data_IF_185602046550
#
_entry.id   IF_185602046550
#
_cell.length_a   1.000
_cell.length_b   1.000
_cell.length_c   1.000
_cell.angle_alpha   90.00
_cell.angle_beta   90.00
_cell.angle_gamma   90.00
#
_symmetry.space_group_name_H-M   'P 1'
#
loop_
_entity.id
_entity.type
_entity.pdbx_description
1 polymer ?
#
# COMPACT_ATOMS: atom_id res chain seq x y z
N UNK A 1 -9.31 -9.25 1.29
CA UNK A 1 -8.73 -7.73 1.66
C UNK A 1 -9.66 -6.93 2.10
N UNK A 2 -9.32 -5.89 3.13
CA UNK A 2 -9.91 -4.96 2.51
C UNK A 2 -8.72 -3.61 2.16
N UNK A 3 -9.28 -2.32 2.11
CA UNK A 3 -9.17 -1.32 1.84
C UNK A 3 -9.54 -0.38 2.78
N UNK A 4 -8.30 0.35 3.83
CA UNK A 4 -8.85 1.12 5.18
C UNK A 4 -8.12 2.48 4.64
N UNK A 5 -8.43 3.46 5.36
CA UNK A 5 -7.58 5.00 5.32
C UNK A 5 -8.87 5.73 6.03
N UNK A 6 -7.96 6.92 6.59
CA UNK A 6 -8.66 8.05 6.61
C UNK A 6 -9.74 8.82 5.58
N UNK A 7 -10.51 9.56 5.65
CA UNK A 7 -11.37 9.91 4.63
C UNK A 7 -9.90 11.00 3.30
N UNK A 8 -10.25 11.13 2.91
CA UNK A 8 -9.56 11.71 1.61
C UNK A 8 -8.04 10.74 1.36
N UNK A 9 -7.21 9.92 1.86
CA UNK A 9 -5.96 9.29 2.08
C UNK A 9 -6.56 8.26 0.76
N UNK A 10 -7.25 8.54 -0.58
CA UNK A 10 -7.83 7.88 -2.04
C UNK A 10 -8.03 6.13 -1.60
N UNK A 11 -8.64 5.56 -0.68
CA UNK A 11 -9.10 4.66 -0.37
C UNK A 11 -10.02 4.16 -1.75
N UNK A 12 -11.13 4.59 -2.02
CA UNK A 12 -11.92 4.64 -2.86
C UNK A 12 -10.82 4.92 -4.27
N UNK A 13 -10.39 5.15 -4.12
CA UNK A 13 -9.49 5.95 -6.01
C UNK A 13 -8.28 4.46 -6.06
N UNK A 14 -7.67 3.78 -4.97
CA UNK A 14 -7.43 2.98 -5.17
C UNK A 14 -7.96 1.70 -5.53
N UNK A 15 -9.28 1.29 -4.49
CA UNK A 15 -9.83 0.03 -4.52
C UNK A 15 -10.12 0.29 -6.59
N UNK A 16 -10.54 1.68 -7.00
CA UNK A 16 -11.07 1.89 -8.24
C UNK A 16 -9.84 1.73 -9.61
N UNK A 17 -8.38 1.13 -8.69
CA UNK A 17 -6.77 1.35 -9.94
C UNK A 17 -7.02 -0.54 -9.64
N UNK A 18 -7.62 -0.85 -8.65
CA UNK A 18 -7.53 -2.55 -8.17
C UNK A 18 -8.21 -2.91 -9.27
N UNK A 19 -9.31 -2.34 -9.52
CA UNK A 19 -10.47 -3.12 -10.50
C UNK A 19 -10.26 -3.08 -11.75
N UNK A 20 -9.86 -1.57 -12.20
CA UNK A 20 -9.22 -1.67 -13.73
C UNK A 20 -8.09 -2.62 -13.83
N UNK A 21 -7.37 -2.37 -12.97
CA UNK A 21 -6.03 -3.53 -13.71
C UNK A 21 -5.91 -5.22 -13.16
N UNK A 22 -7.54 -5.59 -12.54
CA UNK A 22 -7.58 -7.05 -12.49
C UNK A 22 -8.36 -7.39 -13.67
N UNK A 23 -8.83 -6.37 -14.68
CA UNK A 23 -10.06 -6.01 -15.73
C UNK A 23 -11.40 -6.44 -15.47
N UNK A 24 -11.89 -6.00 -13.89
CA UNK A 24 -13.35 -6.43 -13.50
C UNK A 24 -13.94 -4.80 -13.93
N UNK A 25 -13.13 -3.87 -14.17
CA UNK A 25 -13.52 -2.40 -14.67
C UNK A 25 -13.24 -2.09 -15.97
N UNK A 26 -13.63 -1.72 -17.13
CA UNK A 26 -13.05 -1.62 -18.32
C UNK A 26 -13.25 -0.20 -18.83
N UNK A 27 -13.51 0.97 -17.21
CA UNK A 27 -13.44 2.20 -17.45
C UNK A 27 -12.99 2.49 -15.64
N UNK A 28 -12.02 3.40 -15.85
CA UNK A 28 -11.69 3.96 -14.24
C UNK A 28 -12.91 5.22 -14.23
N UNK A 29 -13.69 4.63 -13.34
CA UNK A 29 -14.54 6.04 -12.67
C UNK A 29 -13.77 6.87 -11.95
N UNK A 30 -13.77 8.24 -12.05
CA UNK A 30 -13.27 9.01 -11.19
C UNK A 30 -14.44 9.34 -10.76
N UNK A 31 -14.08 9.75 -9.23
CA UNK A 31 -14.95 9.45 -7.96
C UNK A 31 -15.49 11.05 -7.95
N UNK A 32 -14.68 11.81 -8.43
CA UNK A 32 -15.27 13.27 -8.49
C UNK A 32 -16.06 13.68 -9.46
N UNK A 33 -15.96 12.65 -10.74
CA UNK A 33 -17.03 12.67 -11.95
C UNK A 33 -18.49 11.76 -11.50
N UNK A 34 -18.23 11.50 -10.18
CA UNK A 34 -19.65 9.94 -10.00
C UNK A 34 -20.17 9.03 -10.59
N UNK A 35 -18.55 8.98 -11.19
CA UNK A 35 -18.83 7.42 -11.99
C UNK A 35 -17.69 6.31 -11.20
N UNK A 36 -17.48 6.20 -10.02
CA UNK A 36 -16.93 5.36 -8.93
C UNK A 36 -17.92 3.92 -8.92
N UNK A 37 -17.49 2.97 -9.15
CA UNK A 37 -18.33 1.71 -9.00
C UNK A 37 -18.10 1.46 -7.93
N UNK A 38 -17.54 1.52 -6.56
CA UNK A 38 -17.83 1.24 -5.44
C UNK A 38 -18.76 2.35 -4.38
N UNK A 39 -18.86 3.16 -5.09
CA UNK A 39 -19.62 4.02 -4.75
C UNK A 39 -20.77 4.07 -5.00
N UNK A 40 -21.63 3.18 -4.81
CA UNK A 40 -23.09 3.18 -5.92
C UNK A 40 -24.04 4.01 -4.92
N UNK A 41 -24.03 4.41 -3.98
CA UNK A 41 -25.56 5.41 -3.65
C UNK A 41 -25.26 6.65 -3.78
N UNK A 42 -26.37 7.27 -4.49
CA UNK A 42 -26.57 8.92 -4.57
C UNK A 42 -25.43 9.82 -3.34
N UNK A 43 -25.78 9.23 -2.20
CA UNK A 43 -25.89 10.03 -1.18
C UNK A 43 -23.76 9.46 -0.92
N UNK A 44 -23.07 8.95 -1.22
CA UNK A 44 -21.81 8.73 -1.38
C UNK A 44 -21.14 9.47 -2.73
N UNK A 45 -22.14 9.01 -3.40
CA UNK A 45 -21.25 10.02 -4.96
C UNK A 45 -21.53 11.91 -4.80
N UNK A 46 -22.43 12.29 -4.20
CA UNK A 46 -22.78 13.75 -3.56
C UNK A 46 -21.93 14.00 -2.42
N UNK A 47 -21.36 13.12 -1.68
CA UNK A 47 -20.53 13.93 -0.63
C UNK A 47 -19.22 13.09 -0.76
N UNK A 48 -18.44 12.20 -2.11
CA UNK A 48 -17.57 12.13 -2.02
C UNK A 48 -16.64 11.45 -1.20
N UNK A 49 -17.36 10.98 0.15
CA UNK A 49 -17.07 9.42 1.00
C UNK A 49 -17.76 8.04 0.63
N UNK A 50 -17.19 6.91 1.03
CA UNK A 50 -17.59 5.94 1.25
C UNK A 50 -18.60 5.60 2.46
N UNK A 51 -19.77 5.34 2.66
CA UNK A 51 -20.76 4.86 3.59
C UNK A 51 -21.15 3.96 3.61
N UNK A 52 -21.21 2.89 3.16
CA UNK A 52 -21.61 1.60 2.86
C UNK A 52 -20.42 0.62 2.63
N UNK A 53 -20.04 -0.26 2.84
CA UNK A 53 -18.81 -1.98 2.55
C UNK A 53 -19.34 -2.11 1.29
N UNK A 54 -18.53 -1.94 -0.07
CA UNK A 54 -18.99 -2.71 -1.35
C UNK A 54 -18.11 -4.03 -1.15
N UNK A 55 -18.71 -5.21 -1.61
CA UNK A 55 -17.77 -5.90 -1.59
C UNK A 55 -17.45 -6.74 -3.54
N UNK A 56 -16.36 -6.89 -3.88
CA UNK A 56 -16.05 -7.05 -5.18
C UNK A 56 -15.01 -8.52 -5.18
N UNK A 57 -15.02 -9.47 -5.86
CA UNK A 57 -14.51 -10.60 -6.51
C UNK A 57 -13.11 -9.85 -7.60
N UNK A 58 -12.51 -10.13 -7.64
CA UNK A 58 -11.19 -9.99 -8.93
C UNK A 58 -9.69 -10.99 -8.84
N UNK A 59 -9.77 -11.41 -10.27
CA UNK A 59 -8.67 -11.86 -9.82
C UNK A 59 -6.89 -10.94 -10.60
N UNK A 60 -5.79 -11.39 -9.94
CA UNK A 60 -4.84 -11.19 -10.16
C UNK A 60 -3.49 -11.92 -10.38
N UNK A 61 -3.34 -12.31 -11.44
CA UNK A 61 -2.34 -13.49 -11.72
C UNK A 61 -2.92 -14.71 -11.46
N UNK A 62 -2.76 -15.87 -11.12
CA UNK A 62 -3.02 -16.85 -10.45
C UNK A 62 -4.24 -16.76 -9.01
N UNK A 63 -4.14 -15.21 -8.71
CA UNK A 63 -5.08 -15.20 -7.41
C UNK A 63 -6.81 -14.97 -7.44
N UNK A 64 -7.50 -15.54 -6.75
CA UNK A 64 -8.36 -14.83 -6.37
C UNK A 64 -8.13 -13.86 -5.31
N UNK A 65 -9.11 -12.48 -5.80
CA UNK A 65 -9.21 -11.46 -4.09
C UNK A 65 -9.96 -11.00 -4.27
N UNK A 66 -10.97 -11.22 -3.03
CA UNK A 66 -12.06 -10.67 -2.61
C UNK A 66 -12.22 -9.45 -1.78
N UNK A 67 -12.41 -7.75 -2.25
CA UNK A 67 -12.11 -6.31 -1.85
C UNK A 67 -13.47 -6.34 -1.49
N UNK A 68 -12.97 -5.79 0.03
CA UNK A 68 -14.03 -5.16 1.15
C UNK A 68 -13.67 -3.53 0.95
N UNK A 69 -14.49 -2.61 0.66
CA UNK A 69 -14.19 -1.39 0.68
C UNK A 69 -14.89 -0.78 1.74
N UNK A 70 -13.70 -0.05 3.09
CA UNK A 70 -14.50 0.17 3.92
C UNK A 70 -14.39 1.60 4.17
N UNK A 71 -15.65 1.86 5.19
CA UNK A 71 -15.92 3.18 5.45
C UNK A 71 -14.59 3.82 6.22
N UNK A 72 -14.14 5.40 5.68
CA UNK A 72 -13.22 6.14 6.24
C UNK A 72 -13.24 7.22 6.59
N UNK A 73 -14.44 7.36 7.16
CA UNK A 73 -15.21 8.16 8.27
C UNK A 73 -15.15 7.43 9.16
N UNK A 74 -14.84 8.40 10.90
CA UNK A 74 -15.31 7.74 12.00
C UNK A 74 -16.82 7.71 12.39
N UNK A 75 -17.63 8.02 11.97
CA UNK A 75 -19.19 8.05 12.05
C UNK A 75 -19.85 6.74 11.76
N UNK A 76 -18.92 5.94 10.92
CA UNK A 76 -19.31 4.97 10.52
C UNK A 76 -18.52 3.46 10.89
N UNK A 77 -18.25 3.73 12.46
CA UNK A 77 -17.37 2.56 13.33
C UNK A 77 -17.99 1.58 12.91
N UNK A 78 -19.15 1.40 13.30
CA UNK A 78 -20.04 -0.37 13.60
C UNK A 78 -19.05 -0.59 11.75
N UNK A 79 -19.37 -0.44 10.80
CA UNK A 79 -19.76 -1.04 9.62
C UNK A 79 -17.82 -1.30 8.84
N UNK A 80 -16.64 -0.35 10.09
CA UNK A 80 -15.51 -0.90 9.88
C UNK A 80 -14.84 -1.72 10.83
N UNK A 81 -15.72 -1.62 11.87
CA UNK A 81 -15.70 -3.02 12.19
C UNK A 81 -16.23 -4.33 11.96
N UNK A 82 -17.72 -4.15 11.58
CA UNK A 82 -17.85 -5.74 10.67
C UNK A 82 -16.99 -5.94 9.65
N UNK A 83 -16.29 -5.28 8.90
CA UNK A 83 -15.73 -5.32 7.65
C UNK A 83 -14.11 -5.76 8.41
N UNK A 84 -13.91 -5.34 9.37
CA UNK A 84 -12.32 -5.99 9.89
C UNK A 84 -12.61 -7.24 10.27
N UNK A 85 -13.53 -7.57 10.84
CA UNK A 85 -13.90 -8.93 11.27
C UNK A 85 -13.80 -10.31 10.41
N UNK A 86 -14.24 -10.08 9.33
CA UNK A 86 -14.21 -10.64 8.08
C UNK A 86 -13.00 -10.76 7.27
N UNK A 87 -12.04 -10.19 7.12
CA UNK A 87 -10.80 -9.91 6.25
C UNK A 87 -9.72 -10.49 6.85
N UNK A 88 -9.22 -11.61 5.83
CA UNK A 88 -8.13 -12.34 5.99
C UNK A 88 -6.74 -11.00 6.09
N UNK A 89 -6.51 -9.67 5.82
CA UNK A 89 -5.81 -8.92 5.60
C UNK A 89 -6.56 -7.28 4.87
N UNK A 90 -5.66 -6.30 5.14
CA UNK A 90 -5.44 -5.59 4.36
C UNK A 90 -4.93 -4.40 4.04
N UNK A 91 -5.01 -3.13 3.37
CA UNK A 91 -4.08 -2.77 2.52
C UNK A 91 -4.07 -1.08 3.39
N UNK A 92 -3.44 -0.31 4.42
CA UNK A 92 -3.48 0.88 4.88
C UNK A 92 -3.23 1.88 3.96
N UNK A 93 -3.50 2.37 3.57
CA UNK A 93 -4.07 3.66 2.57
C UNK A 93 -3.24 4.86 3.52
N UNK A 94 -2.50 5.51 3.67
CA UNK A 94 -1.99 6.87 3.83
C UNK A 94 -1.63 7.95 2.30
N UNK A 95 -2.05 9.44 2.87
CA UNK A 95 -1.62 10.65 1.88
C UNK A 95 -0.26 10.76 2.35
N UNK A 96 -0.07 10.79 1.48
CA UNK A 96 1.75 10.87 1.55
C UNK A 96 2.17 12.31 2.08
N UNK A 97 1.28 13.10 2.04
CA UNK A 97 1.76 14.57 2.60
C UNK A 97 0.92 14.49 3.90
N UNK A 98 -0.04 14.17 4.08
CA UNK A 98 -0.29 14.10 5.58
C UNK A 98 0.24 13.34 6.37
N UNK A 99 0.44 12.24 5.90
CA UNK A 99 1.21 11.12 6.76
C UNK A 99 0.05 10.29 7.61
N UNK A 100 0.06 9.72 9.18
CA UNK A 100 -0.71 9.34 9.80
C UNK A 100 -1.64 10.51 10.63
N UNK A 101 -3.00 10.65 10.22
CA UNK A 101 -3.84 11.43 10.70
C UNK A 101 -4.67 10.77 11.91
N UNK A 102 -5.03 11.56 12.91
CA UNK A 102 -6.05 10.83 13.74
C UNK A 102 -6.57 10.59 13.48
N UNK A 103 -7.72 10.19 12.99
CA UNK A 103 -8.48 9.47 11.86
C UNK A 103 -8.00 8.11 11.93
N UNK A 104 -6.73 7.58 11.06
CA UNK A 104 -5.94 7.05 10.79
C UNK A 104 -5.68 5.94 12.36
N UNK A 105 -5.07 6.74 12.80
CA UNK A 105 -5.09 5.49 14.27
C UNK A 105 -6.36 5.10 14.86
N UNK A 106 -7.51 5.15 14.57
CA UNK A 106 -8.67 5.04 14.92
C UNK A 106 -8.88 3.63 14.22
N UNK A 107 -8.75 4.12 12.93
CA UNK A 107 -8.88 2.96 12.07
C UNK A 107 -7.92 1.82 12.29
N UNK A 108 -6.79 2.45 12.65
CA UNK A 108 -5.77 1.29 12.89
C UNK A 108 -5.96 0.36 13.87
N UNK A 109 -6.34 1.08 15.25
CA UNK A 109 -6.42 0.62 16.91
C UNK A 109 -7.81 -0.61 16.16
N UNK A 110 -8.60 -0.17 15.47
CA UNK A 110 -9.99 -1.20 15.25
C UNK A 110 -9.24 -2.62 14.67
N UNK A 111 -8.36 -2.44 14.01
CA UNK A 111 -7.75 -3.29 12.41
C UNK A 111 -6.93 -4.22 13.23
N UNK A 112 -6.15 -3.67 14.42
CA UNK A 112 -5.22 -3.73 15.58
C UNK A 112 -5.84 -4.87 16.73
N UNK A 113 -7.66 -4.42 16.91
CA UNK A 113 -8.26 -5.05 18.29
C UNK A 113 -8.48 -6.66 17.24
N UNK A 114 -8.90 -6.73 15.89
CA UNK A 114 -9.20 -7.62 15.22
C UNK A 114 -7.71 -8.64 14.89
N UNK A 115 -6.85 -8.57 15.04
CA UNK A 115 -5.26 -8.81 14.60
C UNK A 115 -5.61 -9.46 13.45
N UNK A 116 -6.02 -7.89 12.31
CA UNK A 116 -5.87 -8.29 11.18
C UNK A 116 -4.46 -7.64 9.90
N UNK A 117 -3.97 -8.88 9.41
CA UNK A 117 -2.45 -8.49 9.17
C UNK A 117 -2.44 -7.38 7.91
N UNK A 118 -1.52 -6.63 7.97
CA UNK A 118 -1.57 -5.55 7.39
C UNK A 118 -0.21 -4.85 6.54
N UNK A 119 -0.42 -4.40 5.27
CA UNK A 119 0.23 -3.76 4.46
C UNK A 119 0.52 -2.17 4.49
N UNK A 120 1.01 -1.44 4.10
CA UNK A 120 1.02 -0.31 4.41
C UNK A 120 1.32 0.20 2.94
N UNK A 121 0.52 1.22 2.49
CA UNK A 121 0.59 2.24 1.13
C UNK A 121 0.48 3.57 1.33
N UNK A 122 1.83 3.92 0.91
CA UNK A 122 2.30 5.66 0.80
C UNK A 122 1.33 6.28 -0.74
N UNK A 123 -0.10 6.81 -0.69
CA UNK A 123 -0.98 7.33 -1.50
C UNK A 123 -0.05 8.53 -2.02
N UNK A 124 -0.80 8.93 -3.12
CA UNK A 124 -0.68 10.69 -3.87
C UNK A 124 0.65 10.81 -3.56
N UNK A 125 1.78 10.37 -3.74
CA UNK A 125 3.23 10.55 -4.11
C UNK A 125 3.38 11.72 -5.14
N UNK A 126 2.59 11.76 -5.99
CA UNK A 126 2.20 12.87 -6.82
C UNK A 126 2.23 14.15 -6.27
N UNK A 127 1.33 14.58 -5.09
CA UNK A 127 0.81 15.95 -4.70
C UNK A 127 2.50 16.52 -4.13
N UNK A 128 1.90 17.74 -4.23
CA UNK A 128 3.31 18.97 -3.73
C UNK A 128 2.96 18.56 -1.80
N UNK A 129 4.27 18.40 -1.51
CA UNK A 129 4.67 18.00 -0.12
C UNK A 129 4.52 16.66 0.30
N UNK A 130 4.46 16.02 -0.66
CA UNK A 130 4.41 14.29 -0.36
C UNK A 130 5.78 14.03 0.01
N UNK A 131 5.64 13.47 0.82
CA UNK A 131 7.12 12.95 1.80
C UNK A 131 6.90 11.52 2.43
N UNK A 132 7.54 10.52 1.50
CA UNK A 132 7.68 8.93 2.19
C UNK A 132 7.67 8.47 3.14
N UNK A 133 9.31 9.35 3.64
CA UNK A 133 9.83 8.98 4.90
C UNK A 133 9.14 10.00 6.09
N UNK A 134 8.94 11.03 6.04
CA UNK A 134 7.72 11.79 7.13
C UNK A 134 6.99 10.51 6.91
N UNK A 135 5.92 10.49 5.92
CA UNK A 135 4.90 9.59 6.53
C UNK A 135 5.41 8.07 7.39
N UNK A 136 6.42 7.47 6.76
CA UNK A 136 7.01 6.51 6.99
C UNK A 136 7.09 6.09 8.99
N UNK A 137 8.09 8.01 9.20
CA UNK A 137 8.31 8.35 10.47
C UNK A 137 6.80 8.59 11.45
N UNK A 138 5.62 9.05 10.36
CA UNK A 138 4.59 8.91 11.40
C UNK A 138 3.75 7.76 11.77
N UNK A 139 4.07 6.87 10.87
CA UNK A 139 3.41 5.21 10.72
C UNK A 139 4.22 4.46 12.56
N UNK A 140 5.48 4.84 12.50
CA UNK A 140 6.05 4.48 13.63
C UNK A 140 5.63 5.74 15.09
N UNK A 141 5.89 6.75 15.08
CA UNK A 141 5.69 7.32 16.12
C UNK A 141 3.98 7.67 16.64
N UNK A 142 3.27 7.72 15.43
CA UNK A 142 1.57 7.92 15.82
C UNK A 142 0.95 6.72 16.44
N UNK A 143 0.88 5.62 15.68
CA UNK A 143 0.77 4.23 15.60
C UNK A 143 1.08 3.30 16.74
N UNK A 144 2.58 3.72 17.01
CA UNK A 144 3.00 2.33 17.62
C UNK A 144 4.01 1.52 16.73
N UNK A 145 3.78 1.63 15.21
CA UNK A 145 4.05 0.20 14.30
C UNK A 145 5.36 0.01 14.44
N UNK A 146 5.85 -0.90 13.77
CA UNK A 146 6.90 -1.22 12.97
C UNK A 146 6.73 -0.85 11.65
N UNK A 147 7.72 0.37 10.64
CA UNK A 147 7.32 0.57 9.32
C UNK A 147 8.32 -0.53 8.92
N UNK A 148 7.95 -1.25 7.30
CA UNK A 148 9.18 -1.74 7.19
C UNK A 148 9.27 -1.52 5.42
N UNK A 149 9.70 -0.58 5.57
CA UNK A 149 9.51 -0.05 3.65
C UNK A 149 10.48 -1.14 3.05
N UNK A 150 9.85 -1.57 1.46
CA UNK A 150 10.07 -2.47 0.65
C UNK A 150 9.83 -1.96 -0.81
N UNK A 151 10.05 -0.73 -0.56
CA UNK A 151 9.84 0.21 -1.50
C UNK A 151 10.37 2.04 -1.20
N UNK A 152 11.15 2.10 -2.26
CA UNK A 152 11.49 3.40 -2.29
C UNK A 152 11.05 4.59 -3.28
N UNK A 153 10.54 5.71 -3.11
CA UNK A 153 9.81 6.81 -4.46
C UNK A 153 11.28 6.90 -4.62
N UNK A 154 10.74 6.98 -6.66
CA UNK A 154 11.71 7.62 -7.73
C UNK A 154 11.14 9.15 -7.40
N UNK A 155 11.89 10.37 -7.65
CA UNK A 155 11.44 11.31 -7.68
C UNK A 155 10.44 11.73 -6.65
N UNK A 156 9.75 12.94 -6.33
CA UNK A 156 8.50 13.20 -5.31
C UNK A 156 7.30 14.58 -6.15
N UNK A 157 6.57 14.39 -5.60
CA UNK A 157 5.38 15.19 -6.76
C UNK A 157 5.42 15.44 -7.77
N UNK A 158 5.00 16.35 -8.64
CA UNK A 158 4.99 16.07 -10.20
C UNK A 158 6.46 15.48 -10.83
N UNK A 159 7.53 15.22 -9.99
CA UNK A 159 8.75 14.47 -10.58
C UNK A 159 8.22 13.17 -9.84
N UNK A 160 7.47 12.34 -9.50
CA UNK A 160 7.07 11.22 -9.36
C UNK A 160 7.03 10.42 -10.27
N UNK A 161 8.12 9.16 -10.70
CA UNK A 161 7.90 8.72 -11.62
C UNK A 161 8.34 7.17 -11.95
N UNK A 162 8.07 6.44 -10.32
CA UNK A 162 8.43 4.94 -10.11
C UNK A 162 8.81 4.94 -8.70
N UNK A 163 9.56 3.78 -8.54
CA UNK A 163 9.53 3.15 -7.14
C UNK A 163 10.57 2.29 -7.40
N UNK A 164 11.86 2.51 -6.31
CA UNK A 164 12.70 1.33 -6.08
C UNK A 164 11.97 0.15 -5.44
N UNK A 165 12.10 -1.32 -5.74
CA UNK A 165 11.55 -2.50 -5.57
C UNK A 165 12.71 -2.96 -5.00
N UNK A 166 12.71 -2.71 -3.44
CA UNK A 166 13.73 -3.41 -2.28
C UNK A 166 14.25 -4.66 -2.61
N UNK A 167 13.01 -5.28 -3.06
CA UNK A 167 13.52 -7.08 -2.77
C UNK A 167 14.16 -7.54 -4.24
N UNK A 168 13.55 -7.18 -5.31
CA UNK A 168 14.76 -7.53 -6.72
C UNK A 168 15.82 -6.81 -6.95
N UNK A 169 15.67 -5.68 -5.91
CA UNK A 169 16.92 -4.43 -6.29
C UNK A 169 16.67 -3.86 -7.78
N UNK A 170 15.58 -3.43 -8.32
CA UNK A 170 15.60 -2.68 -9.61
C UNK A 170 14.54 -1.62 -9.43
N UNK A 171 14.48 -0.54 -10.21
CA UNK A 171 13.53 0.64 -10.40
C UNK A 171 12.15 0.26 -11.30
N UNK A 172 11.16 0.55 -10.72
CA UNK A 172 9.81 0.23 -11.43
C UNK A 172 9.45 1.62 -11.96
N UNK A 173 9.41 2.21 -13.17
CA UNK A 173 9.02 3.40 -13.60
C UNK A 173 7.78 3.33 -14.70
N UNK A 174 7.09 4.17 -14.08
CA UNK A 174 6.04 4.45 -15.20
C UNK A 174 6.59 6.08 -15.97
N UNK A 175 7.03 6.40 -16.56
CA UNK A 175 7.39 7.59 -17.58
C UNK A 175 6.43 8.13 -18.68
N UNK A 176 6.71 9.50 -18.27
CA UNK A 176 4.84 10.18 -19.00
C UNK A 176 3.72 10.27 -18.53
N UNK A 177 2.36 10.22 -19.91
CA UNK A 177 1.20 10.00 -18.76
C UNK A 177 0.80 8.65 -19.23
N UNK A 178 0.74 7.71 -17.55
CA UNK A 178 0.73 6.91 -18.12
C UNK A 178 -0.91 6.33 -18.71
N UNK A 179 -0.45 5.52 -19.55
CA UNK A 179 -2.02 5.32 -20.45
C UNK A 179 -2.35 3.99 -19.82
N UNK A 180 -3.78 4.29 -20.05
CA UNK A 180 -4.79 2.66 -19.22
C UNK A 180 -4.32 1.59 -19.67
N UNK A 181 -3.95 0.85 -18.45
CA UNK A 181 -3.10 -0.88 -18.67
C UNK A 181 -1.72 -0.79 -19.32
N UNK A 182 -0.92 0.46 -19.40
CA UNK A 182 -0.14 0.08 -19.61
C UNK A 182 1.23 -0.11 -18.16
N UNK A 183 2.01 -1.13 -18.15
CA UNK A 183 2.93 -1.54 -17.40
C UNK A 183 3.80 -0.54 -17.31
N UNK A 184 4.41 -1.30 -15.79
CA UNK A 184 6.08 -0.13 -15.82
C UNK A 184 7.18 -1.00 -16.44
N UNK A 185 8.49 -0.35 -16.94
CA UNK A 185 9.44 -0.47 -17.28
C UNK A 185 10.35 -1.26 -16.18
N UNK A 186 11.18 -2.17 -15.94
CA UNK A 186 11.78 -2.36 -14.87
C UNK A 186 13.52 -1.87 -16.02
N UNK A 187 13.89 -1.16 -14.78
CA UNK A 187 15.33 -0.23 -15.42
C UNK A 187 16.25 -0.67 -13.81
N UNK A 188 17.46 0.06 -13.82
CA UNK A 188 18.35 0.53 -13.13
C UNK A 188 18.20 1.16 -12.37
N UNK A 189 18.51 1.04 -10.69
CA UNK A 189 18.39 1.76 -9.92
C UNK A 189 19.05 3.38 -10.10
N UNK A 190 18.18 4.48 -10.23
CA UNK A 190 18.98 5.64 -10.39
C UNK A 190 20.43 5.89 -9.43
N UNK A 191 21.26 6.53 -9.81
CA UNK A 191 22.43 6.62 -8.97
C UNK A 191 22.56 7.47 -7.82
N UNK A 192 21.80 8.29 -7.54
CA UNK A 192 20.98 9.34 -6.80
C UNK A 192 20.74 8.31 -5.35
N UNK A 193 20.02 7.76 -6.03
CA UNK A 193 19.00 6.49 -5.06
C UNK A 193 19.59 5.23 -4.51
N UNK A 194 21.12 4.86 -5.00
CA UNK A 194 21.21 3.55 -5.17
C UNK A 194 22.17 3.32 -3.40
N UNK A 195 22.75 4.10 -3.28
CA UNK A 195 23.64 4.22 -1.65
C UNK A 195 22.55 3.78 -0.64
N UNK A 196 20.94 4.97 -1.00
CA UNK A 196 20.10 4.67 0.12
C UNK A 196 19.08 3.50 -0.21
N UNK A 197 18.94 2.61 -1.38
CA UNK A 197 18.24 1.45 -1.70
C UNK A 197 19.01 0.38 -0.77
N UNK A 198 20.23 0.80 -1.06
CA UNK A 198 21.41 -0.64 -0.41
C UNK A 198 20.87 -0.49 1.24
N UNK A 199 21.03 0.82 1.79
CA UNK A 199 20.71 0.77 3.24
C UNK A 199 19.34 0.18 3.74
N UNK A 200 18.22 0.78 3.08
CA UNK A 200 17.04 0.37 3.20
C UNK A 200 16.81 -1.13 2.74
N UNK A 201 17.74 -1.94 1.82
CA UNK A 201 17.82 -3.20 1.80
C UNK A 201 18.37 -3.73 2.53
N UNK A 202 19.31 -3.84 3.37
CA UNK A 202 20.37 -4.19 4.18
C UNK A 202 19.32 -3.76 5.43
N UNK A 203 18.70 -3.37 6.08
CA UNK A 203 17.28 -3.33 7.03
C UNK A 203 16.20 -4.00 6.77
N UNK A 204 15.99 -4.00 5.81
CA UNK A 204 14.88 -5.06 5.15
C UNK A 204 15.50 -6.21 5.57
N UNK A 205 16.23 -6.91 4.31
CA UNK A 205 17.07 -8.03 4.97
C UNK A 205 17.40 -8.93 6.28
N UNK A 206 17.84 -7.90 7.19
CA UNK A 206 17.89 -8.13 8.63
C UNK A 206 16.72 -8.24 9.76
N UNK A 207 15.86 -7.57 9.16
CA UNK A 207 14.42 -7.70 9.73
C UNK A 207 13.59 -8.85 9.11
N UNK A 208 14.07 -9.50 7.99
CA UNK A 208 13.47 -10.74 7.22
C UNK A 208 14.05 -11.70 8.36
N UNK A 209 15.68 -11.46 8.10
CA UNK A 209 16.55 -12.61 9.25
C UNK A 209 16.17 -12.94 10.36
N UNK A 210 15.40 -11.97 10.94
CA UNK A 210 14.79 -12.22 12.51
C UNK A 210 13.45 -13.09 12.32
N UNK A 211 13.31 -13.55 12.00
CA UNK A 211 11.86 -14.07 11.60
C UNK A 211 12.17 -15.75 11.62
N UNK A 212 13.24 -16.19 11.07
CA UNK A 212 13.85 -17.49 11.32
C UNK A 212 15.05 -17.96 11.57
N UNK A 213 15.62 -18.79 12.62
CA UNK A 213 16.72 -19.66 12.88
C UNK A 213 18.03 -19.48 11.59
N UNK A 214 17.62 -20.25 10.63
CA UNK A 214 18.44 -20.70 9.56
C UNK A 214 18.62 -19.48 8.90
N UNK A 215 17.29 -18.49 8.82
CA UNK A 215 18.16 -17.13 7.61
C UNK A 215 18.68 -16.22 8.90
N UNK A 216 18.74 -15.97 10.07
CA UNK A 216 20.04 -15.43 10.52
C UNK A 216 20.75 -16.15 10.57
N UNK A 217 21.14 -17.55 10.64
CA UNK A 217 22.81 -18.17 10.33
C UNK A 217 23.41 -17.73 8.96
N UNK A 218 22.89 -17.71 7.88
CA UNK A 218 22.93 -17.26 6.65
C UNK A 218 23.25 -15.67 6.63
N UNK A 219 22.22 -15.27 7.46
CA UNK A 219 23.04 -13.52 7.42
C UNK A 219 23.98 -13.57 8.11
N UNK A 220 24.22 -13.43 9.42
CA UNK A 220 25.08 -13.64 9.97
C UNK A 220 26.78 -13.97 9.60
N UNK A 221 25.88 -15.09 8.84
CA UNK A 221 27.28 -15.90 7.99
C UNK A 221 27.82 -14.96 6.24
N UNK A 222 27.37 -13.78 6.16
CA UNK A 222 27.75 -13.09 5.29
C UNK A 222 27.32 -13.17 4.00
N UNK A 223 25.90 -14.18 4.30
CA UNK A 223 25.42 -14.95 2.61
C UNK A 223 24.12 -14.13 2.05
N UNK A 224 23.74 -14.16 1.12
CA UNK A 224 22.78 -13.04 0.83
C UNK A 224 21.31 -13.98 0.47
N UNK A 225 20.38 -13.35 1.35
CA UNK A 225 19.43 -13.97 1.13
C UNK A 225 18.50 -14.09 -0.10
N UNK A 226 17.96 -15.10 -1.00
CA UNK A 226 17.59 -15.13 -1.89
C UNK A 226 15.89 -14.26 -2.00
N UNK A 227 15.46 -13.66 -3.17
CA UNK A 227 14.46 -13.27 -3.18
C UNK A 227 13.17 -13.68 -2.65
N UNK A 228 13.21 -15.14 -2.96
CA UNK A 228 12.05 -16.02 -2.19
C UNK A 228 12.10 -16.25 -1.01
N UNK A 229 13.45 -15.95 -0.08
CA UNK A 229 13.69 -16.32 1.41
C UNK A 229 12.94 -14.94 2.11
N UNK A 230 13.48 -13.67 1.35
CA UNK A 230 13.08 -12.35 1.55
C UNK A 230 11.50 -12.17 1.33
N UNK A 231 10.69 -12.74 0.62
CA UNK A 231 9.16 -12.78 0.10
C UNK A 231 8.48 -13.73 1.28
N UNK A 232 9.15 -14.93 1.33
CA UNK A 232 8.87 -15.70 2.77
C UNK A 232 9.02 -15.08 4.30
N UNK A 233 10.50 -14.49 4.23
CA UNK A 233 10.45 -13.57 5.63
C UNK A 233 9.13 -12.67 6.08
N UNK A 234 9.49 -11.87 4.46
CA UNK A 234 8.08 -10.37 5.38
C UNK A 234 6.33 -11.16 4.62
N UNK A 235 6.26 -12.14 4.28
CA UNK A 235 5.27 -13.13 4.81
C UNK A 235 4.62 -13.20 6.31
N UNK A 236 6.26 -13.74 6.84
CA UNK A 236 5.97 -14.45 8.36
C UNK A 236 5.45 -13.09 8.84
N UNK A 237 6.45 -12.25 9.06
CA UNK A 237 6.22 -10.55 9.36
C UNK A 237 5.04 -10.15 9.32
N UNK A 238 4.43 -9.94 8.14
CA UNK A 238 2.91 -9.49 8.22
C UNK A 238 1.80 -10.69 8.75
N UNK A 239 2.22 -12.17 8.72
CA UNK A 239 1.12 -12.73 9.44
C UNK A 239 1.08 -12.70 11.02
N UNK A 240 2.59 -12.24 11.00
CA UNK A 240 2.97 -12.49 12.80
C UNK A 240 2.12 -10.87 13.48
N UNK A 241 2.24 -10.19 12.53
CA UNK A 241 2.25 -8.65 12.67
C UNK A 241 3.14 -7.78 13.46
N UNK A 242 4.93 -8.23 13.28
CA UNK A 242 5.63 -7.91 13.91
C UNK A 242 6.35 -6.63 13.02
N UNK A 243 6.04 -6.50 11.88
CA UNK A 243 6.33 -4.92 11.44
C UNK A 243 5.05 -5.12 9.98
N UNK A 244 5.31 -4.10 9.40
CA UNK A 244 4.25 -3.60 8.44
C UNK A 244 4.77 -3.39 7.17
N UNK A 245 4.92 -4.16 6.43
CA UNK A 245 5.80 -3.25 4.98
C UNK A 245 5.12 -2.52 4.30
N UNK A 246 5.59 -1.59 3.90
CA UNK A 246 5.61 -0.48 3.42
C UNK A 246 5.83 -0.03 2.16
N UNK A 247 4.65 0.11 1.18
CA UNK A 247 4.81 0.38 -0.16
C UNK A 247 4.65 2.01 -0.49
N UNK A 248 4.59 2.22 -1.71
CA UNK A 248 4.53 3.77 -2.03
C UNK A 248 4.05 3.90 -3.51
N UNK A 249 3.20 5.01 -4.25
CA UNK A 249 2.98 4.73 -5.32
C UNK A 249 1.57 6.13 -5.46
N UNK A 250 1.06 6.33 -6.31
CA UNK A 250 -0.02 7.64 -6.99
C UNK A 250 -0.90 6.52 -7.43
N UNK A 251 -1.83 6.14 -6.91
CA UNK A 251 -3.24 5.47 -7.71
C UNK A 251 -4.22 6.86 -8.40
N UNK A 252 -3.68 7.95 -8.31
CA UNK A 252 -4.40 8.67 -8.87
C UNK A 252 -3.73 9.16 -10.46
N UNK A 253 -2.28 8.72 -10.40
CA UNK A 253 -1.32 9.09 -11.83
C UNK A 253 -1.41 7.66 -12.17
N UNK A 254 -1.72 6.14 -11.73
CA UNK A 254 -1.63 4.99 -12.21
C UNK A 254 -0.20 4.57 -11.46
N UNK A 255 0.49 4.80 -10.96
CA UNK A 255 1.55 4.19 -10.11
C UNK A 255 1.75 3.46 -9.36
N UNK A 256 2.46 2.66 -9.24
CA UNK A 256 2.74 2.05 -7.80
C UNK A 256 1.81 0.74 -7.35
N UNK A 257 0.44 1.00 -7.98
CA UNK A 257 -0.83 -0.04 -7.26
C UNK A 257 -0.61 -1.50 -8.24
N UNK A 258 0.02 -1.33 -9.01
CA UNK A 258 0.00 -3.03 -9.70
C UNK A 258 1.87 -3.81 -8.72
N UNK A 259 2.55 -2.78 -8.36
CA UNK A 259 3.51 -3.77 -7.40
C UNK A 259 2.91 -4.27 -6.14
N UNK A 260 1.73 -3.57 -5.31
CA UNK A 260 1.03 -3.37 -4.39
C UNK A 260 -0.10 -4.55 -4.41
N UNK A 261 -0.48 -5.17 -5.84
CA UNK A 261 -1.51 -6.28 -5.80
C UNK A 261 -0.14 -7.34 -6.04
#
# INVERSE_FOLDING_TARGET
>A
IGIMAHIDAGKTTTTERILYYTGINYKIGEVHDGAATMDWMEEEQKRGITITSAATTCFWKDHQINIIDTPGHVDFTVEVERSLRVLDGAVAVFDGKEGVEPQSEQVWRQATKYDVPRICFVNKMDKLGADFYFTVGTIKDRLGATPLPIQLPIGSENDFIGVVDLVRMRALTWRGDVQKGEDYTVEEIPADLKERAEEYHTALVEAVAETDDELMELYLGGEELTVEQIQAGIRRIVKDRSAYPVLCGSAFKNKGVQPML
#
